data_IF_574001849819
#
_entry.id   IF_574001849819
#
_cell.length_a   1.000
_cell.length_b   1.000
_cell.length_c   1.000
_cell.angle_alpha   90.00
_cell.angle_beta   90.00
_cell.angle_gamma   90.00
#
_symmetry.space_group_name_H-M   'P 1'
#
loop_
_entity.id
_entity.type
_entity.pdbx_description
1 polymer ?
#
# COMPACT_ATOMS: atom_id res chain seq x y z
N UNK A 1 -37.70 -40.77 18.96
CA UNK A 1 -36.89 -39.49 19.09
C UNK A 1 -36.05 -39.01 18.06
N UNK A 2 -36.35 -38.39 17.05
CA UNK A 2 -35.55 -37.87 16.21
C UNK A 2 -35.39 -36.77 16.01
N UNK A 3 -33.83 -37.05 16.48
CA UNK A 3 -32.72 -35.84 16.12
C UNK A 3 -32.47 -35.17 14.54
N UNK A 4 -32.88 -33.96 14.71
CA UNK A 4 -33.04 -32.83 13.59
C UNK A 4 -31.60 -32.87 13.56
N UNK A 5 -31.06 -33.05 12.70
CA UNK A 5 -29.93 -32.90 11.98
C UNK A 5 -30.14 -31.42 11.57
N UNK A 6 -29.34 -29.82 12.16
CA UNK A 6 -29.23 -28.83 11.92
C UNK A 6 -28.04 -28.49 10.60
N UNK A 7 -28.40 -28.59 9.49
CA UNK A 7 -27.36 -28.58 8.48
C UNK A 7 -28.12 -26.64 8.10
N UNK A 8 -27.01 -26.14 8.83
CA UNK A 8 -26.53 -24.73 8.73
C UNK A 8 -25.52 -24.38 8.14
N UNK A 9 -25.07 -24.94 6.61
CA UNK A 9 -24.01 -24.59 5.78
C UNK A 9 -24.43 -23.55 5.40
N UNK A 10 -24.04 -22.55 5.64
CA UNK A 10 -23.89 -21.14 5.01
C UNK A 10 -22.79 -21.74 3.91
N UNK A 11 -23.06 -21.21 2.80
CA UNK A 11 -22.52 -21.05 1.46
C UNK A 11 -21.26 -19.94 1.42
N UNK A 12 -20.34 -20.10 2.35
CA UNK A 12 -19.31 -19.19 2.34
C UNK A 12 -18.81 -19.39 0.57
N UNK A 13 -19.13 -18.18 -0.04
CA UNK A 13 -18.72 -17.48 -1.07
C UNK A 13 -17.33 -17.83 -0.85
N UNK A 14 -16.19 -18.76 -1.08
CA UNK A 14 -15.19 -18.53 -1.14
C UNK A 14 -14.55 -17.12 -1.87
N UNK A 15 -14.17 -16.45 -0.85
CA UNK A 15 -13.71 -15.03 -1.81
C UNK A 15 -12.74 -15.07 -2.34
N UNK A 16 -12.88 -14.75 -3.70
CA UNK A 16 -11.54 -14.74 -4.62
C UNK A 16 -10.48 -13.69 -3.98
N UNK A 17 -9.05 -14.35 -4.20
CA UNK A 17 -8.10 -14.04 -3.45
C UNK A 17 -7.56 -12.77 -4.40
N UNK A 18 -7.37 -11.83 -3.53
CA UNK A 18 -6.40 -10.31 -4.00
C UNK A 18 -5.06 -10.29 -4.51
N UNK A 19 -4.40 -9.89 -5.52
CA UNK A 19 -2.78 -9.54 -5.59
C UNK A 19 -2.75 -8.42 -5.16
N UNK A 20 -1.47 -8.04 -4.29
CA UNK A 20 -1.49 -6.66 -4.17
C UNK A 20 0.06 -6.09 -4.76
N UNK A 21 0.40 -5.07 -4.50
CA UNK A 21 1.65 -4.51 -4.92
C UNK A 21 1.96 -3.45 -3.99
N UNK A 22 3.35 -3.32 -3.83
CA UNK A 22 3.96 -2.18 -2.94
C UNK A 22 5.02 -1.75 -3.17
N UNK A 23 5.32 -0.73 -4.01
CA UNK A 23 6.86 0.12 -4.44
C UNK A 23 7.11 1.41 -4.58
N UNK A 24 6.38 1.61 -3.23
CA UNK A 24 6.08 3.19 -3.21
C UNK A 24 7.72 3.58 -2.12
N UNK A 25 8.30 3.00 -1.67
CA UNK A 25 9.71 3.70 -1.04
C UNK A 25 10.44 2.46 -1.64
N UNK A 26 11.59 2.22 -1.32
CA UNK A 26 12.82 0.89 -1.43
C UNK A 26 12.58 -0.23 -1.33
N UNK A 27 11.25 -0.93 -0.77
CA UNK A 27 10.72 -2.14 -0.69
C UNK A 27 9.95 -2.46 -1.96
N UNK A 28 10.19 -3.50 -2.56
CA UNK A 28 9.10 -4.25 -3.44
C UNK A 28 8.54 -5.52 -3.08
N UNK A 29 7.51 -5.28 -2.79
CA UNK A 29 6.82 -5.92 -1.78
C UNK A 29 5.33 -6.47 -2.46
N UNK A 30 5.24 -7.76 -2.71
CA UNK A 30 4.03 -8.86 -3.16
C UNK A 30 3.32 -9.43 -2.44
N UNK A 31 1.68 -9.22 -2.61
CA UNK A 31 1.13 -10.49 -1.92
C UNK A 31 -0.26 -10.92 -2.33
N UNK A 32 -0.25 -12.38 -2.08
CA UNK A 32 -1.69 -12.64 -2.47
C UNK A 32 -2.69 -13.02 -1.33
N UNK A 33 -3.85 -12.48 -1.31
CA UNK A 33 -4.49 -12.46 -0.18
C UNK A 33 -5.87 -13.42 -0.35
N UNK A 34 -6.31 -14.17 0.37
CA UNK A 34 -7.39 -15.00 0.81
C UNK A 34 -8.07 -14.57 2.01
N UNK A 35 -7.36 -14.81 3.14
CA UNK A 35 -7.74 -14.48 4.41
C UNK A 35 -6.43 -14.13 5.26
N UNK A 36 -6.90 -13.38 6.35
CA UNK A 36 -6.05 -13.02 7.55
C UNK A 36 -5.33 -14.66 8.15
N UNK A 37 -6.12 -15.86 7.64
CA UNK A 37 -5.41 -17.27 8.07
C UNK A 37 -4.85 -17.87 6.95
N UNK A 38 -4.71 -16.95 5.83
CA UNK A 38 -3.96 -17.44 4.40
C UNK A 38 -3.80 -16.37 3.61
N UNK A 39 -2.43 -16.33 3.28
CA UNK A 39 -2.04 -14.93 2.48
C UNK A 39 -0.23 -15.67 2.55
N UNK A 40 -0.20 -15.05 1.07
CA UNK A 40 1.24 -15.15 0.79
C UNK A 40 2.12 -14.04 0.32
N UNK A 41 3.17 -13.74 0.87
CA UNK A 41 3.69 -12.35 0.94
C UNK A 41 5.25 -12.72 0.49
N UNK A 42 5.88 -11.41 -0.40
CA UNK A 42 7.51 -11.85 -0.46
C UNK A 42 7.73 -9.72 -0.60
N UNK A 43 8.83 -9.75 0.92
CA UNK A 43 8.99 -8.34 0.43
C UNK A 43 10.57 -8.47 0.43
N UNK A 44 11.02 -7.32 -0.73
CA UNK A 44 12.49 -7.46 -1.18
C UNK A 44 13.02 -6.35 -0.87
N UNK A 45 14.07 -6.08 0.05
CA UNK A 45 14.53 -4.57 0.26
C UNK A 45 15.58 -4.60 -0.75
N UNK A 46 15.49 -4.21 -1.73
CA UNK A 46 17.19 -3.56 -2.42
C UNK A 46 16.91 -2.71 -3.55
N UNK A 47 18.13 -1.64 -3.13
CA UNK A 47 17.95 -0.60 -3.89
C UNK A 47 18.03 -0.75 -5.70
N UNK A 48 17.46 -0.04 -5.98
CA UNK A 48 17.56 -0.45 -7.70
C UNK A 48 17.17 -1.50 -8.97
N UNK A 49 16.25 -2.48 -7.74
CA UNK A 49 16.11 -4.03 -8.80
C UNK A 49 14.64 -4.21 -8.57
N UNK A 50 13.69 -2.69 -8.18
CA UNK A 50 12.34 -3.28 -8.19
C UNK A 50 11.42 -3.95 -10.09
N UNK A 51 12.16 -3.43 -10.68
CA UNK A 51 11.35 -3.51 -11.98
C UNK A 51 11.62 -5.08 -12.39
N UNK A 52 12.58 -5.52 -12.26
CA UNK A 52 13.24 -7.33 -12.25
C UNK A 52 12.49 -8.20 -11.42
N UNK A 53 12.70 -7.83 -9.94
CA UNK A 53 12.28 -8.90 -8.93
C UNK A 53 10.67 -8.60 -8.84
N UNK A 54 9.94 -7.75 -9.07
CA UNK A 54 8.34 -7.34 -9.15
C UNK A 54 7.37 -9.17 -10.13
N UNK A 55 8.00 -8.96 -11.08
CA UNK A 55 7.87 -10.50 -11.74
C UNK A 55 7.79 -11.62 -10.85
N UNK A 56 9.56 -12.18 -11.18
CA UNK A 56 9.47 -12.76 -10.20
C UNK A 56 9.00 -13.18 -8.76
N UNK A 57 8.55 -12.57 -7.88
CA UNK A 57 8.25 -12.37 -6.66
C UNK A 57 6.40 -12.62 -6.99
N UNK A 58 5.68 -12.36 -7.75
CA UNK A 58 4.86 -12.23 -8.50
C UNK A 58 4.55 -13.58 -9.15
N UNK A 59 5.69 -14.43 -9.77
CA UNK A 59 5.39 -15.72 -10.42
C UNK A 59 5.60 -16.84 -9.39
N UNK A 60 6.22 -16.76 -8.17
CA UNK A 60 6.86 -17.30 -7.03
C UNK A 60 5.66 -17.49 -6.52
N UNK A 61 4.98 -16.69 -6.32
CA UNK A 61 3.76 -16.63 -5.29
C UNK A 61 2.65 -17.23 -6.13
N UNK A 62 2.22 -16.41 -7.51
CA UNK A 62 1.20 -17.49 -8.15
C UNK A 62 1.75 -18.89 -7.71
N UNK A 63 2.84 -19.51 -8.17
CA UNK A 63 3.25 -21.03 -8.17
C UNK A 63 2.76 -21.74 -6.70
N UNK A 64 3.46 -20.96 -5.72
CA UNK A 64 3.28 -21.86 -4.05
C UNK A 64 1.55 -21.71 -3.62
N UNK A 65 1.04 -20.69 -4.15
CA UNK A 65 -0.69 -20.19 -4.02
C UNK A 65 -1.50 -21.71 -4.60
N UNK A 66 -0.97 -21.90 -5.95
CA UNK A 66 -1.53 -22.55 -7.01
C UNK A 66 -2.91 -21.98 -7.47
N UNK A 67 -2.26 -20.84 -7.63
CA UNK A 67 -3.20 -19.98 -8.60
C UNK A 67 -3.05 -19.76 -9.88
N UNK A 68 -4.13 -19.40 -10.82
CA UNK A 68 -3.60 -18.19 -11.77
C UNK A 68 -4.31 -17.25 -11.81
N UNK A 69 -3.91 -15.81 -12.25
CA UNK A 69 -4.08 -14.64 -12.27
C UNK A 69 -5.44 -14.65 -12.82
N UNK A 70 -6.68 -15.44 -13.42
CA UNK A 70 -7.87 -15.44 -13.47
C UNK A 70 -8.42 -15.90 -12.63
N UNK A 71 -7.69 -15.96 -11.52
CA UNK A 71 -8.72 -16.58 -10.26
C UNK A 71 -8.69 -15.58 -8.97
N UNK A 72 -7.98 -14.46 -9.41
CA UNK A 72 -8.11 -13.26 -8.77
C UNK A 72 -9.84 -12.58 -8.83
N UNK A 73 -10.06 -11.71 -7.62
CA UNK A 73 -11.03 -10.30 -7.65
C UNK A 73 -10.37 -9.36 -8.45
N UNK A 74 -9.51 -9.19 -7.90
CA UNK A 74 -8.57 -7.84 -8.29
C UNK A 74 -7.25 -7.67 -7.98
N UNK A 75 -6.31 -6.99 -8.58
CA UNK A 75 -4.80 -6.64 -8.30
C UNK A 75 -4.76 -5.14 -7.42
N UNK A 76 -5.00 -4.91 -6.28
CA UNK A 76 -4.19 -3.93 -5.74
C UNK A 76 -2.87 -3.18 -5.77
N UNK A 77 -3.05 -2.18 -5.66
CA UNK A 77 -1.44 -1.35 -6.03
C UNK A 77 -1.25 0.08 -5.25
N UNK A 78 -0.21 0.20 -4.73
CA UNK A 78 0.19 1.54 -4.16
C UNK A 78 0.15 2.56 -5.00
N UNK A 79 -0.83 3.72 -4.58
CA UNK A 79 -0.82 4.67 -5.74
C UNK A 79 -0.24 5.89 -5.82
N UNK A 80 0.91 5.56 -4.19
CA UNK A 80 1.61 6.91 -4.05
C UNK A 80 0.95 8.06 -2.43
N UNK A 81 1.65 8.52 -2.29
CA UNK A 81 2.95 9.18 -2.85
C UNK A 81 3.90 8.51 -2.02
N UNK A 82 5.01 8.51 -2.93
CA UNK A 82 6.25 7.58 -2.93
C UNK A 82 7.21 7.63 -4.03
N UNK A 83 8.16 6.82 -3.88
CA UNK A 83 9.52 7.03 -4.90
C UNK A 83 8.30 7.10 -6.62
N UNK A 84 8.91 8.14 -7.66
CA UNK A 84 7.84 7.84 -8.70
C UNK A 84 8.55 6.71 -9.38
N UNK A 85 9.84 6.27 -10.06
CA UNK A 85 10.07 4.96 -10.31
C UNK A 85 9.36 3.96 -10.15
N UNK A 86 9.37 3.90 -8.47
CA UNK A 86 9.17 2.52 -8.10
C UNK A 86 7.02 2.74 -8.29
N UNK A 87 6.37 3.86 -7.96
CA UNK A 87 5.00 3.80 -7.75
C UNK A 87 4.62 3.04 -9.39
N UNK A 88 5.09 3.85 -10.52
CA UNK A 88 5.85 3.53 -11.89
C UNK A 88 5.78 1.99 -12.72
N UNK A 89 6.76 1.32 -11.36
CA UNK A 89 7.35 0.23 -11.97
C UNK A 89 5.88 -0.61 -11.25
N UNK A 90 5.34 -0.35 -9.99
CA UNK A 90 3.94 -1.44 -9.32
C UNK A 90 2.77 -1.51 -10.54
N UNK A 91 2.59 0.30 -10.49
CA UNK A 91 1.39 0.50 -11.82
C UNK A 91 1.56 -0.49 -13.15
N UNK A 92 2.75 -0.55 -13.17
CA UNK A 92 2.86 -1.32 -14.64
C UNK A 92 2.78 -3.02 -14.66
N UNK A 93 3.12 -3.22 -13.59
CA UNK A 93 2.82 -4.77 -13.57
C UNK A 93 1.65 -5.16 -12.82
N UNK A 94 0.85 -4.21 -12.36
CA UNK A 94 -0.50 -4.23 -11.79
C UNK A 94 -1.46 -4.32 -13.08
N UNK A 95 -1.24 -2.92 -13.90
CA UNK A 95 -2.13 -2.87 -15.06
C UNK A 95 -1.81 -4.39 -16.35
N UNK A 96 -0.79 -4.84 -16.28
CA UNK A 96 -0.10 -6.13 -16.94
C UNK A 96 -1.19 -7.21 -16.99
N UNK A 97 -0.94 -7.83 -15.25
CA UNK A 97 -1.93 -8.60 -14.62
C UNK A 97 -2.98 -8.50 -15.00
N UNK A 98 -3.77 -7.22 -14.69
CA UNK A 98 -4.98 -7.02 -14.21
C UNK A 98 -5.69 -7.07 -15.84
N UNK A 99 -5.01 -6.63 -16.13
CA UNK A 99 -5.55 -6.66 -18.15
C UNK A 99 -5.81 -7.66 -18.63
N UNK A 100 -4.69 -8.66 -19.09
CA UNK A 100 -3.88 -9.98 -19.20
C UNK A 100 -5.15 -11.16 -18.38
N UNK A 101 -5.58 -10.64 -17.37
CA UNK A 101 -6.98 -11.67 -16.59
C UNK A 101 -8.11 -11.28 -16.77
N UNK A 102 -8.42 -9.81 -17.66
CA UNK A 102 -9.46 -8.87 -17.39
C UNK A 102 -10.07 -9.23 -16.22
N UNK A 103 -9.49 -8.78 -15.26
CA UNK A 103 -9.99 -8.23 -14.02
C UNK A 103 -9.79 -6.91 -13.38
N UNK A 104 -10.57 -6.61 -12.56
CA UNK A 104 -10.01 -4.66 -11.89
C UNK A 104 -9.14 -4.55 -11.50
N UNK A 105 -8.65 -3.44 -11.09
CA UNK A 105 -7.49 -2.64 -10.79
C UNK A 105 -8.25 -1.60 -9.87
N UNK A 106 -7.18 -2.04 -8.10
CA UNK A 106 -8.02 -0.70 -7.34
C UNK A 106 -6.02 -0.06 -7.16
N UNK A 107 -6.21 1.48 -7.25
CA UNK A 107 -5.47 2.29 -6.98
C UNK A 107 -5.30 2.08 -5.24
N UNK A 108 -4.07 2.11 -4.40
CA UNK A 108 -4.55 2.23 -2.70
C UNK A 108 -3.73 2.97 -2.71
N UNK A 109 -4.36 4.30 -1.62
CA UNK A 109 -3.54 5.42 -0.72
C UNK A 109 -2.20 5.24 -0.12
N UNK A 110 -1.15 5.07 -0.48
CA UNK A 110 -0.04 4.60 0.09
C UNK A 110 0.04 5.12 1.87
N UNK A 111 -0.51 5.91 2.07
CA UNK A 111 -0.27 6.64 3.82
C UNK A 111 -1.54 6.20 4.44
N UNK A 112 -2.48 6.19 3.63
CA UNK A 112 -3.59 5.38 4.49
C UNK A 112 -3.75 4.15 4.51
N UNK A 113 -2.67 3.17 3.69
CA UNK A 113 -2.77 1.95 3.85
C UNK A 113 -1.90 1.73 4.93
N UNK A 114 -0.94 2.24 4.79
CA UNK A 114 0.38 2.49 6.00
C UNK A 114 -0.22 3.20 7.12
N UNK A 115 -0.88 3.58 7.55
CA UNK A 115 -1.82 4.51 8.65
C UNK A 115 -2.81 3.27 9.29
N UNK A 116 -3.43 2.59 8.22
CA UNK A 116 -3.99 1.48 8.50
C UNK A 116 -3.26 0.38 9.08
N UNK A 117 -2.40 -0.40 8.84
CA UNK A 117 -1.20 -0.94 9.14
C UNK A 117 -0.68 -0.55 10.69
N UNK A 118 -0.71 0.91 10.55
CA UNK A 118 -0.04 0.66 12.38
C UNK A 118 -1.31 1.02 13.26
N UNK A 119 -2.59 0.79 12.86
CA UNK A 119 -3.78 0.76 13.69
C UNK A 119 -3.49 -0.47 14.41
N UNK A 120 -3.22 -1.70 13.65
CA UNK A 120 -2.80 -2.95 14.48
C UNK A 120 -1.76 -2.88 15.18
N UNK A 121 -0.79 -2.12 15.37
CA UNK A 121 0.00 -2.16 16.37
C UNK A 121 0.31 -1.10 17.49
N UNK A 122 -0.62 0.09 17.57
CA UNK A 122 -0.37 1.11 17.93
C UNK A 122 -1.75 1.13 18.65
N UNK A 123 -1.73 2.03 19.90
CA UNK A 123 -2.67 2.22 21.34
C UNK A 123 -4.22 3.31 20.57
N UNK A 124 -5.12 3.23 20.69
CA UNK A 124 -6.28 3.88 20.69
C UNK A 124 -5.57 5.19 21.26
N UNK A 125 -5.88 6.08 20.53
CA UNK A 125 -5.54 7.97 20.64
C UNK A 125 -4.20 7.91 20.18
N UNK A 126 -3.28 7.04 19.67
CA UNK A 126 -2.03 7.38 19.80
C UNK A 126 -1.87 8.22 18.49
N UNK A 127 -1.24 9.23 18.67
CA UNK A 127 -0.85 10.32 17.40
C UNK A 127 0.43 9.99 16.90
N UNK A 128 0.78 10.28 15.34
CA UNK A 128 2.01 9.84 14.37
C UNK A 128 1.68 10.54 13.00
N UNK A 129 3.00 11.03 12.49
CA UNK A 129 3.38 11.29 11.31
C UNK A 129 3.47 10.02 10.51
N UNK A 130 3.18 9.97 9.03
CA UNK A 130 3.98 9.58 8.24
C UNK A 130 4.71 10.29 7.09
N UNK A 131 5.59 10.16 6.82
CA UNK A 131 6.45 11.25 6.07
C UNK A 131 7.97 10.69 5.36
N UNK A 132 7.91 11.06 4.39
CA UNK A 132 8.93 10.65 3.40
C UNK A 132 9.58 11.48 2.58
N UNK A 133 10.46 11.77 1.81
CA UNK A 133 11.03 13.14 1.37
C UNK A 133 10.96 12.73 0.04
N UNK A 134 10.26 14.05 -0.43
CA UNK A 134 10.67 14.63 -1.90
C UNK A 134 12.05 15.05 -2.46
N UNK A 135 12.50 15.86 -1.63
CA UNK A 135 13.73 16.05 -2.34
C UNK A 135 14.44 16.86 -1.13
N UNK A 136 15.52 17.29 -1.24
CA UNK A 136 16.21 18.09 -0.13
C UNK A 136 15.57 18.88 0.71
N UNK A 137 14.49 19.67 0.40
CA UNK A 137 13.85 20.79 0.71
C UNK A 137 12.42 20.76 1.45
N UNK A 138 11.52 19.45 1.18
CA UNK A 138 10.35 19.13 0.64
C UNK A 138 10.74 17.56 1.34
N UNK A 139 8.85 17.37 2.15
CA UNK A 139 8.60 16.26 2.50
C UNK A 139 7.03 16.01 1.90
N UNK A 140 6.50 14.84 1.89
CA UNK A 140 5.29 14.79 1.77
C UNK A 140 5.08 14.12 3.22
N UNK A 141 3.66 14.75 3.87
CA UNK A 141 3.80 14.77 5.28
C UNK A 141 2.19 14.65 5.44
N UNK A 142 1.53 13.73 6.01
CA UNK A 142 0.38 13.54 6.68
C UNK A 142 0.27 13.13 8.37
N UNK A 143 -0.62 13.51 9.46
CA UNK A 143 -0.71 13.48 10.62
C UNK A 143 -2.01 12.40 11.07
N UNK A 144 -1.49 11.54 11.51
CA UNK A 144 -3.04 10.67 11.85
C UNK A 144 -3.07 10.07 13.45
N UNK A 145 -4.74 9.99 13.77
CA UNK A 145 -4.75 9.20 14.71
C UNK A 145 -5.13 8.02 14.79
N UNK A 146 -4.81 6.71 15.91
CA UNK A 146 -5.30 5.55 16.04
C UNK A 146 -6.99 5.85 16.66
N UNK A 147 -8.05 4.93 15.31
CA UNK A 147 -9.08 4.82 16.23
C UNK A 147 -9.73 3.78 15.97
N UNK A 148 -10.05 3.21 17.23
CA UNK A 148 -10.35 1.16 17.04
C UNK A 148 -9.05 0.56 16.53
N UNK A 149 -9.26 -0.24 15.50
CA UNK A 149 -8.63 -0.59 14.12
C UNK A 149 -8.56 0.10 13.06
N UNK A 150 -8.73 1.08 13.46
CA UNK A 150 -8.00 2.11 12.32
C UNK A 150 -7.83 3.37 12.26
N UNK A 151 -7.96 4.61 11.44
CA UNK A 151 -7.74 5.84 11.64
C UNK A 151 -8.30 6.99 11.32
N UNK A 152 -7.57 8.12 11.84
CA UNK A 152 -8.39 9.09 10.68
C UNK A 152 -7.27 10.17 11.04
N UNK A 153 -7.37 11.28 9.74
CA UNK A 153 -6.34 12.12 9.45
C UNK A 153 -6.54 13.20 10.72
N UNK A 154 -5.44 13.75 11.41
CA UNK A 154 -5.79 15.28 11.73
C UNK A 154 -5.11 16.06 11.26
N UNK A 155 -3.85 15.74 10.07
CA UNK A 155 -3.72 16.67 8.97
C UNK A 155 -3.50 15.70 8.12
N UNK A 156 -4.36 16.42 6.27
CA UNK A 156 -4.24 15.67 5.48
C UNK A 156 -3.29 15.45 4.83
N UNK A 157 -2.73 14.89 3.81
CA UNK A 157 -1.74 14.55 3.24
C UNK A 157 -1.50 15.88 2.08
N UNK A 158 -0.33 16.34 2.03
CA UNK A 158 0.56 17.61 2.06
C UNK A 158 1.86 17.01 1.61
N UNK A 159 2.84 18.51 0.92
CA UNK A 159 4.16 18.38 0.86
C UNK A 159 4.00 20.08 1.52
N UNK A 160 5.23 19.78 2.72
CA UNK A 160 5.42 20.56 3.66
C UNK A 160 7.46 20.90 3.66
N UNK A 161 7.82 22.48 3.63
CA UNK A 161 9.14 22.77 3.60
C UNK A 161 9.76 21.39 4.93
N UNK A 162 11.01 21.25 4.79
CA UNK A 162 11.83 20.84 5.76
C UNK A 162 11.56 21.62 7.11
N UNK A 163 11.96 22.77 7.45
CA UNK A 163 11.76 23.89 8.21
C UNK A 163 10.19 23.45 9.17
N UNK A 164 8.96 23.61 8.59
CA UNK A 164 7.79 23.56 9.06
C UNK A 164 8.15 22.24 9.36
N UNK A 165 8.14 20.92 8.80
CA UNK A 165 8.17 19.62 9.16
C UNK A 165 8.66 19.17 10.42
N UNK A 166 9.88 20.04 10.96
CA UNK A 166 10.99 20.03 11.89
C UNK A 166 9.99 20.49 12.76
N UNK A 167 9.16 21.20 12.82
CA UNK A 167 8.63 21.92 13.98
C UNK A 167 7.32 20.83 14.28
N UNK A 168 6.54 20.51 13.42
CA UNK A 168 5.34 20.34 13.29
C UNK A 168 6.17 18.57 14.06
N UNK A 169 6.84 18.11 13.72
CA UNK A 169 7.28 16.49 14.14
C UNK A 169 7.89 16.39 15.45
N UNK A 170 7.68 17.76 16.43
CA UNK A 170 8.36 17.47 17.93
C UNK A 170 7.43 17.29 18.74
N UNK A 171 8.06 16.34 19.28
CA UNK A 171 7.09 15.22 20.13
C UNK A 171 6.26 13.98 19.60
N UNK A 172 6.76 13.77 18.08
CA UNK A 172 5.48 12.93 18.03
C UNK A 172 6.84 11.82 17.19
N UNK A 173 5.86 10.36 17.16
CA UNK A 173 6.32 9.59 16.19
C UNK A 173 6.27 9.90 14.40
N UNK A 174 7.68 9.41 14.33
CA UNK A 174 7.95 10.03 12.76
C UNK A 174 7.95 8.27 11.94
N UNK A 175 7.17 7.85 11.17
CA UNK A 175 7.45 6.91 10.24
C UNK A 175 7.93 7.38 9.22
N UNK A 176 8.71 6.62 8.03
CA UNK A 176 9.13 6.60 7.07
C UNK A 176 10.46 7.37 6.75
N UNK A 177 11.28 7.92 5.86
CA UNK A 177 12.61 7.91 5.39
C UNK A 177 12.97 9.74 5.59
N UNK A 178 11.48 10.44 6.23
CA UNK A 178 11.51 11.76 6.29
C UNK A 178 12.57 11.63 7.87
N UNK A 179 12.56 11.25 9.12
CA UNK A 179 12.87 10.62 10.69
C UNK A 179 14.29 11.06 10.23
N UNK A 180 14.95 11.01 9.41
CA UNK A 180 16.50 11.19 9.09
C UNK A 180 16.50 12.65 9.58
N UNK A 181 15.50 13.40 8.43
CA UNK A 181 16.00 14.92 8.87
C UNK A 181 15.88 15.47 10.51
N UNK A 182 15.24 14.60 11.29
CA UNK A 182 14.79 15.20 12.68
C UNK A 182 16.46 14.38 13.46
N UNK A 183 17.11 13.42 12.58
CA UNK A 183 18.50 13.12 13.64
C UNK A 183 18.38 11.60 13.70
N UNK A 184 16.85 11.15 13.67
CA UNK A 184 16.27 9.73 14.13
C UNK A 184 16.63 9.12 12.95
N UNK A 185 17.21 7.62 13.25
CA UNK A 185 16.77 6.47 12.30
C UNK A 185 15.64 6.43 11.48
N UNK A 186 15.63 5.85 10.48
CA UNK A 186 14.15 5.42 10.06
C UNK A 186 13.64 4.40 10.60
N UNK A 187 12.63 4.49 11.32
CA UNK A 187 11.35 3.46 12.03
C UNK A 187 11.08 2.33 11.17
N UNK A 188 11.12 0.93 11.91
CA UNK A 188 10.22 -0.10 11.38
C UNK A 188 8.95 -0.50 11.17
N UNK A 189 8.23 0.02 10.69
CA UNK A 189 8.20 -0.54 9.13
C UNK A 189 8.15 1.25 8.75
N UNK A 190 8.64 0.94 8.08
CA UNK A 190 9.08 2.39 6.72
C UNK A 190 8.59 2.74 5.72
N UNK A 191 7.75 1.97 5.11
CA UNK A 191 6.71 1.68 4.56
C UNK A 191 5.82 0.71 4.90
N UNK A 192 3.96 0.63 4.21
CA UNK A 192 3.33 -0.41 3.93
C UNK A 192 3.77 -1.61 3.73
N UNK A 193 3.27 -2.46 4.19
CA UNK A 193 3.69 -4.08 4.22
C UNK A 193 2.22 -4.27 2.74
N UNK A 194 3.08 -4.99 1.97
CA UNK A 194 1.86 -5.68 0.62
C UNK A 194 0.22 -5.95 1.06
N UNK A 195 0.32 -6.80 2.27
CA UNK A 195 -0.59 -7.50 2.90
C UNK A 195 -1.67 -6.51 3.23
N UNK A 196 -1.28 -5.18 3.81
CA UNK A 196 -2.30 -4.14 4.44
C UNK A 196 -2.69 -3.33 2.96
N UNK A 197 -1.86 -3.33 1.86
CA UNK A 197 -2.60 -2.95 0.64
C UNK A 197 -3.92 -3.62 -0.17
N UNK A 198 -3.53 -4.97 0.33
CA UNK A 198 -4.97 -5.87 -0.26
C UNK A 198 -6.13 -6.13 1.32
N UNK A 199 -5.64 -5.66 2.20
CA UNK A 199 -6.50 -5.41 3.24
C UNK A 199 -6.99 -3.98 3.41
N UNK A 200 -6.88 -2.96 2.92
CA UNK A 200 -7.27 -1.71 2.82
C UNK A 200 -8.16 -1.65 1.52
N UNK A 201 -7.42 -1.95 0.41
CA UNK A 201 -8.25 -2.66 -0.70
C UNK A 201 -9.67 -3.15 -0.30
N UNK A 202 -9.72 -4.25 0.59
CA UNK A 202 -11.43 -4.85 1.15
C UNK A 202 -11.90 -4.08 2.01
N UNK A 203 -11.40 -3.21 2.75
CA UNK A 203 -11.94 -2.31 4.02
C UNK A 203 -12.74 -1.26 3.23
N UNK A 204 -11.66 -0.43 2.48
CA UNK A 204 -12.41 1.15 2.06
C UNK A 204 -12.72 0.93 0.37
N UNK A 205 -11.29 -0.06 -0.75
CA UNK A 205 -11.88 -0.06 -2.21
C UNK A 205 -13.20 -0.58 -3.01
N UNK A 206 -14.17 -1.00 -2.34
CA UNK A 206 -15.44 -1.80 -2.48
C UNK A 206 -15.80 -0.97 -4.02
N UNK A 207 -15.99 0.70 -4.00
CA UNK A 207 -16.12 1.25 -5.15
C UNK A 207 -15.28 1.69 -5.89
N UNK A 208 -13.45 1.61 -5.69
CA UNK A 208 -12.73 2.29 -6.14
C UNK A 208 -12.10 1.12 -7.45
N UNK A 209 -12.83 0.09 -7.52
CA UNK A 209 -12.44 -0.86 -8.71
C UNK A 209 -12.77 -0.42 -10.24
N UNK A 210 -11.54 -0.73 -10.99
CA UNK A 210 -12.05 -0.03 -12.28
C UNK A 210 -10.99 -0.87 -13.43
N UNK A 211 -11.86 -0.76 -14.76
CA UNK A 211 -11.06 -1.68 -15.75
C UNK A 211 -10.92 -0.65 -16.43
N UNK A 212 -10.64 0.43 -16.48
CA UNK A 212 -10.34 1.37 -16.86
C UNK A 212 -8.66 1.98 -17.20
N UNK A 213 -7.96 0.77 -17.22
CA UNK A 213 -6.45 0.74 -16.93
C UNK A 213 -5.71 1.76 -17.56
N UNK A 214 -6.23 2.50 -18.52
CA UNK A 214 -5.47 3.39 -19.59
C UNK A 214 -5.26 4.72 -18.63
N UNK A 215 -6.25 5.26 -17.94
CA UNK A 215 -6.65 6.42 -17.37
C UNK A 215 -6.28 6.57 -15.92
N UNK A 216 -5.50 5.27 -14.87
CA UNK A 216 -5.18 5.00 -13.95
C UNK A 216 -3.82 5.67 -13.55
N UNK A 217 -3.37 6.26 -12.81
CA UNK A 217 -2.05 6.72 -12.92
C UNK A 217 -1.53 7.24 -11.22
N UNK A 218 -0.35 6.79 -11.04
CA UNK A 218 0.10 7.37 -9.78
C UNK A 218 0.10 8.62 -9.25
N UNK A 219 -0.57 8.68 -7.74
CA UNK A 219 -0.95 9.83 -7.40
C UNK A 219 0.83 10.72 -6.99
N UNK A 220 1.15 11.73 -7.91
CA UNK A 220 2.57 12.29 -7.49
C UNK A 220 2.27 13.40 -6.56
N UNK A 221 0.91 13.79 -6.14
CA UNK A 221 0.80 14.89 -5.37
C UNK A 221 1.66 16.19 -5.46
N UNK A 222 2.74 16.53 -6.53
CA UNK A 222 3.73 17.26 -7.37
C UNK A 222 3.57 17.09 -8.82
N UNK A 223 3.33 18.36 -9.10
CA UNK A 223 3.19 18.41 -10.50
C UNK A 223 4.98 18.45 -10.82
N UNK A 224 5.62 17.32 -11.80
CA UNK A 224 6.43 17.45 -12.18
C UNK A 224 6.67 18.49 -13.24
N UNK A 225 6.89 19.88 -12.80
CA UNK A 225 7.47 20.82 -13.68
C UNK A 225 8.48 20.33 -14.80
N UNK A 226 8.49 20.12 -16.27
CA UNK A 226 10.04 19.89 -16.67
C UNK A 226 10.42 21.58 -17.04
N UNK A 227 11.51 21.27 -16.59
CA UNK A 227 12.13 22.72 -16.78
C UNK A 227 12.60 22.47 -17.90
N UNK A 228 12.42 22.85 -18.98
CA UNK A 228 12.52 23.00 -20.54
C UNK A 228 14.40 23.68 -20.01
N UNK A 229 15.38 23.05 -20.48
CA UNK A 229 16.88 23.22 -20.68
C UNK A 229 16.51 24.18 -21.99
N UNK A 230 16.70 25.68 -21.78
CA UNK A 230 17.20 27.01 -22.65
C UNK A 230 18.32 26.87 -23.28
#
# INVERSE_FOLDING_TARGET
>A
MERKGNSGLKNLVEQKPILAFETSENLCGVCIYFSDEKYFSSIINLKHSHSEKIFEAAEWLFRISEIQPADLDLVAVSDGPGSFTGLRIGFSAAKGIAYGANIPILPVPTYEAFAFQLAHIKNEGDEFIISNKVNKEEVYFAKFQIRGNNYIFVEDLTILRKDLFVKKAEGLKVFGNASILLGKPVEYPSAPDPLFIAKWAIEFGTNKKTFKYDFIEPNYLKDFIIKENN
#
